data_IF_126034533277
#
_entry.id   IF_126034533277
#
_cell.length_a   1.000
_cell.length_b   1.000
_cell.length_c   1.000
_cell.angle_alpha   90.00
_cell.angle_beta   90.00
_cell.angle_gamma   90.00
#
_symmetry.space_group_name_H-M   'P 1'
#
loop_
_entity.id
_entity.type
_entity.pdbx_description
1 polymer ?
#
# COMPACT_ATOMS: atom_id res chain seq x y z
N UNK A 1 -23.09 -5.03 25.90
CA UNK A 1 -24.19 -4.28 24.86
C UNK A 1 -23.45 -3.39 23.93
N UNK A 2 -24.01 -3.70 22.59
CA UNK A 2 -22.68 -2.79 21.72
C UNK A 2 -23.41 -1.51 21.37
N UNK A 3 -21.99 -0.64 21.43
CA UNK A 3 -22.32 0.41 20.51
C UNK A 3 -22.38 0.35 19.22
N UNK A 4 -23.75 0.26 18.49
CA UNK A 4 -23.36 0.43 16.99
C UNK A 4 -23.16 1.99 16.58
N UNK A 5 -21.67 1.88 16.02
CA UNK A 5 -22.03 3.23 14.82
C UNK A 5 -22.77 3.91 13.93
N UNK A 6 -23.02 4.78 13.70
CA UNK A 6 -23.94 5.66 13.19
C UNK A 6 -23.56 5.78 11.75
N UNK A 7 -24.34 4.91 10.53
CA UNK A 7 -24.77 5.32 9.63
C UNK A 7 -25.62 6.49 9.54
N UNK A 8 -24.90 7.72 9.21
CA UNK A 8 -25.70 8.89 8.96
C UNK A 8 -25.93 8.76 7.17
N UNK A 9 -27.40 8.98 7.06
CA UNK A 9 -27.79 8.63 5.83
C UNK A 9 -28.99 10.27 5.99
N UNK A 10 -28.47 11.37 5.77
CA UNK A 10 -28.97 12.14 5.52
C UNK A 10 -28.80 13.11 4.35
N UNK A 11 -29.26 13.56 3.23
CA UNK A 11 -29.11 15.05 2.09
C UNK A 11 -30.46 14.49 1.56
N UNK A 12 -31.45 15.13 2.42
CA UNK A 12 -32.54 15.38 2.04
C UNK A 12 -32.49 16.60 1.07
N UNK A 13 -33.31 16.97 -0.30
CA UNK A 13 -33.22 17.90 -0.75
C UNK A 13 -32.00 18.23 -1.46
N UNK A 14 -31.97 18.42 -3.09
CA UNK A 14 -31.33 18.02 -3.59
C UNK A 14 -30.21 19.70 -3.93
N UNK A 15 -28.92 19.57 -3.80
CA UNK A 15 -27.91 20.13 -4.40
C UNK A 15 -26.65 19.92 -3.93
N UNK A 16 -25.96 18.94 -3.94
CA UNK A 16 -24.69 18.34 -3.76
C UNK A 16 -23.91 18.40 -4.57
N UNK A 17 -23.55 19.81 -5.18
CA UNK A 17 -21.99 20.28 -6.02
C UNK A 17 -21.34 20.10 -5.09
N UNK A 18 -20.53 18.95 -5.22
CA UNK A 18 -18.88 18.80 -4.74
C UNK A 18 -18.54 17.35 -3.80
N UNK A 19 -19.07 16.23 -4.67
CA UNK A 19 -18.37 14.81 -3.99
C UNK A 19 -18.00 13.85 -5.47
N UNK A 20 -16.62 14.20 -6.21
CA UNK A 20 -15.91 13.31 -6.40
C UNK A 20 -14.22 12.90 -6.65
N UNK A 21 -13.90 13.45 -6.15
CA UNK A 21 -12.83 13.24 -6.14
C UNK A 21 -11.60 13.56 -4.60
N UNK A 22 -12.27 13.21 -3.35
CA UNK A 22 -11.76 13.22 -2.09
C UNK A 22 -11.80 11.96 -0.93
N UNK A 23 -12.07 10.61 -1.90
CA UNK A 23 -11.70 9.44 -1.62
C UNK A 23 -10.59 8.96 -1.77
N UNK A 24 -9.79 8.98 -2.53
CA UNK A 24 -7.93 8.27 -2.29
C UNK A 24 -7.36 8.72 -2.00
N UNK A 25 -6.93 10.21 -1.58
CA UNK A 25 -6.38 11.08 -0.59
C UNK A 25 -6.54 10.60 0.65
N UNK A 26 -7.68 10.13 0.91
CA UNK A 26 -7.50 9.97 2.31
C UNK A 26 -7.28 8.02 2.43
N UNK A 27 -7.02 7.32 1.85
CA UNK A 27 -7.19 6.29 1.73
C UNK A 27 -5.44 5.83 1.62
N UNK A 28 -4.99 7.23 0.42
CA UNK A 28 -2.95 6.71 0.42
C UNK A 28 -2.49 7.48 1.43
N UNK A 29 -3.27 8.45 2.13
CA UNK A 29 -2.65 9.00 3.45
C UNK A 29 -2.82 7.85 4.95
N UNK A 30 -3.58 7.18 4.73
CA UNK A 30 -4.00 6.22 5.65
C UNK A 30 -3.13 4.81 5.36
N UNK A 31 -2.68 4.45 4.18
CA UNK A 31 -1.22 3.70 4.10
C UNK A 31 -0.25 4.27 4.66
N UNK A 32 -0.02 5.61 3.93
CA UNK A 32 1.37 5.94 4.00
C UNK A 32 1.40 6.41 6.05
N UNK A 33 0.65 7.00 6.55
CA UNK A 33 1.16 6.80 7.99
C UNK A 33 1.49 5.45 8.48
N UNK A 34 0.31 4.41 8.16
CA UNK A 34 0.93 3.33 8.57
C UNK A 34 2.45 2.89 8.04
N UNK A 35 2.58 2.49 6.86
CA UNK A 35 4.13 2.41 6.27
C UNK A 35 4.78 2.86 6.79
N UNK A 36 4.91 4.33 7.07
CA UNK A 36 5.85 5.29 7.61
C UNK A 36 6.19 5.13 9.46
N UNK A 37 4.93 4.89 9.67
CA UNK A 37 5.10 4.38 11.48
C UNK A 37 6.41 3.05 11.47
N UNK A 38 6.03 2.07 10.52
CA UNK A 38 6.57 0.64 10.33
C UNK A 38 8.21 1.00 9.62
N UNK A 39 8.47 1.87 8.65
CA UNK A 39 9.17 1.42 7.93
C UNK A 39 10.47 2.91 7.93
N UNK A 40 9.73 3.52 8.25
CA UNK A 40 10.35 5.31 8.74
C UNK A 40 10.73 5.88 7.41
N UNK A 41 11.36 6.84 7.19
CA UNK A 41 11.89 7.72 6.32
C UNK A 41 10.84 7.89 5.12
N UNK A 42 9.60 7.98 5.22
CA UNK A 42 8.76 7.91 4.37
C UNK A 42 8.53 9.72 4.10
N UNK A 43 8.53 10.08 2.65
CA UNK A 43 7.93 10.96 2.62
C UNK A 43 6.78 11.03 1.25
N UNK A 44 5.08 11.57 1.49
CA UNK A 44 4.02 11.61 0.76
C UNK A 44 3.89 12.24 -0.40
N UNK A 45 3.23 11.91 -1.23
CA UNK A 45 3.28 12.77 -2.76
C UNK A 45 4.21 13.48 -3.10
N UNK A 46 5.41 13.15 -3.79
CA UNK A 46 6.86 13.52 -4.28
C UNK A 46 6.65 13.71 -5.72
N UNK A 47 7.14 15.45 -5.45
CA UNK A 47 7.53 15.13 -7.07
C UNK A 47 8.23 14.78 -8.13
N UNK A 48 7.92 14.12 -9.24
CA UNK A 48 9.18 13.53 -10.09
C UNK A 48 9.82 14.45 -10.78
N UNK A 49 11.38 15.02 -10.64
CA UNK A 49 12.46 15.86 -11.42
C UNK A 49 11.70 16.11 -12.85
N UNK A 50 11.72 15.11 -13.88
CA UNK A 50 11.66 15.45 -14.85
C UNK A 50 9.56 15.36 -15.58
N UNK A 51 9.08 15.23 -14.68
CA UNK A 51 7.30 15.11 -14.75
C UNK A 51 6.88 15.80 -13.58
N UNK A 52 6.89 17.07 -13.24
CA UNK A 52 6.28 18.32 -12.40
C UNK A 52 5.06 17.98 -12.00
N UNK A 53 4.42 17.19 -13.05
CA UNK A 53 3.01 17.22 -13.22
C UNK A 53 2.68 15.50 -12.59
N UNK A 54 3.46 14.72 -12.51
CA UNK A 54 3.61 13.36 -12.02
C UNK A 54 3.99 13.67 -10.66
N UNK A 55 3.42 12.92 -9.44
CA UNK A 55 4.31 12.91 -8.08
C UNK A 55 4.25 11.15 -7.67
N UNK A 56 4.99 10.48 -7.16
CA UNK A 56 4.90 9.38 -6.22
C UNK A 56 4.19 9.33 -5.36
N UNK A 57 3.38 8.32 -5.15
CA UNK A 57 2.39 8.61 -3.93
C UNK A 57 3.04 8.46 -2.37
N UNK A 58 3.81 7.53 -2.42
CA UNK A 58 4.66 7.69 -1.17
C UNK A 58 6.10 6.88 -1.72
N UNK A 59 7.45 7.24 -0.82
CA UNK A 59 8.70 7.39 -0.88
C UNK A 59 9.39 6.39 0.05
N UNK A 60 10.13 5.79 0.38
CA UNK A 60 10.75 5.57 1.65
C UNK A 60 12.17 5.31 1.68
N UNK A 61 12.83 6.03 2.56
CA UNK A 61 14.39 5.70 2.69
C UNK A 61 14.72 5.41 3.73
N UNK A 62 15.25 4.10 3.42
CA UNK A 62 15.44 3.04 4.45
C UNK A 62 16.80 2.94 4.93
N UNK A 63 17.18 2.67 6.04
CA UNK A 63 18.28 3.01 7.11
C UNK A 63 19.63 2.51 6.31
N UNK A 64 19.36 1.85 5.45
CA UNK A 64 20.48 1.32 4.33
C UNK A 64 21.46 2.22 3.06
N UNK A 65 20.08 3.12 2.93
CA UNK A 65 20.21 3.46 1.74
C UNK A 65 19.35 3.41 0.40
N UNK A 66 18.80 1.82 0.77
CA UNK A 66 17.38 1.68 0.37
C UNK A 66 16.19 2.46 0.28
N UNK A 67 16.14 3.15 -1.58
CA UNK A 67 14.85 3.49 -1.77
C UNK A 67 13.54 3.11 -2.17
N UNK A 68 12.46 2.51 -1.35
CA UNK A 68 11.03 2.23 -1.75
C UNK A 68 10.46 3.00 -2.44
N UNK A 69 9.92 2.92 -3.61
CA UNK A 69 8.32 3.64 -3.53
C UNK A 69 7.23 2.78 -3.71
N UNK A 70 6.09 3.33 -3.51
CA UNK A 70 4.82 2.42 -3.07
C UNK A 70 3.21 3.44 -3.73
N UNK A 71 2.99 2.79 -4.27
CA UNK A 71 2.13 3.65 -5.53
C UNK A 71 0.49 2.72 -5.08
N UNK A 72 -0.50 3.66 -4.93
CA UNK A 72 -1.75 3.35 -4.63
C UNK A 72 -2.57 3.20 -5.75
N UNK A 73 -2.86 2.27 -6.76
CA UNK A 73 -3.71 2.59 -8.06
C UNK A 73 -5.16 1.99 -7.49
N UNK A 74 -6.01 2.93 -7.95
CA UNK A 74 -7.54 2.81 -7.59
C UNK A 74 -8.05 2.43 -9.11
N UNK A 75 -8.64 1.57 -8.92
CA UNK A 75 -9.24 0.52 -9.93
C UNK A 75 -10.25 1.83 -11.36
N UNK A 76 -10.77 2.82 -10.74
CA UNK A 76 -10.97 3.74 -11.04
C UNK A 76 -10.18 4.65 -11.92
N UNK A 77 -9.08 5.06 -11.29
CA UNK A 77 -8.52 6.00 -11.59
C UNK A 77 -7.59 5.15 -12.92
N UNK A 78 -7.10 4.14 -12.80
CA UNK A 78 -5.85 3.44 -13.54
C UNK A 78 -6.14 2.67 -14.63
N UNK A 79 -7.60 2.44 -14.73
CA UNK A 79 -8.25 1.72 -15.59
C UNK A 79 -7.95 2.06 -17.13
N UNK A 80 -7.39 1.38 -17.86
CA UNK A 80 -6.51 1.20 -18.92
C UNK A 80 -5.36 2.23 -19.41
N UNK A 81 -4.76 2.22 -18.10
CA UNK A 81 -3.58 3.06 -18.09
C UNK A 81 -2.44 2.97 -18.03
N UNK A 82 -1.95 1.61 -18.11
CA UNK A 82 -1.06 0.13 -18.17
C UNK A 82 0.15 1.06 -18.85
N UNK A 83 0.14 1.93 -19.71
CA UNK A 83 1.14 2.65 -20.51
C UNK A 83 1.34 3.50 -19.82
N UNK A 84 0.58 4.79 -18.91
CA UNK A 84 1.14 5.55 -17.85
C UNK A 84 1.35 5.20 -16.82
N UNK A 85 1.18 4.02 -16.31
CA UNK A 85 1.69 3.51 -14.70
C UNK A 85 3.28 2.81 -15.67
N UNK A 86 3.60 2.09 -16.10
CA UNK A 86 4.70 1.83 -16.75
C UNK A 86 5.82 3.06 -16.86
N UNK A 87 5.36 4.22 -17.28
CA UNK A 87 5.93 5.45 -17.83
C UNK A 87 6.14 5.78 -16.46
N UNK A 88 5.28 5.73 -15.24
CA UNK A 88 5.39 6.22 -13.81
C UNK A 88 6.74 5.68 -13.37
N UNK A 89 6.24 4.33 -13.30
CA UNK A 89 7.35 3.53 -13.14
C UNK A 89 9.22 3.48 -13.58
N UNK A 90 8.94 3.97 -14.88
CA UNK A 90 10.58 4.26 -15.33
C UNK A 90 10.78 5.69 -14.62
N UNK A 91 9.99 6.48 -14.28
CA UNK A 91 11.26 7.61 -13.75
C UNK A 91 10.59 8.16 -12.59
N UNK A 92 10.45 7.10 -11.89
CA UNK A 92 11.20 6.70 -10.59
C UNK A 92 12.02 6.45 -10.29
N UNK A 93 12.64 5.66 -11.42
CA UNK A 93 14.31 5.49 -11.16
C UNK A 93 15.06 6.75 -11.65
N UNK A 94 14.53 8.01 -11.44
CA UNK A 94 15.71 9.07 -11.83
C UNK A 94 15.28 9.76 -10.66
N UNK A 95 14.55 9.07 -9.51
CA UNK A 95 14.61 9.32 -7.99
C UNK A 95 16.04 8.75 -7.40
N UNK A 96 16.16 7.49 -8.08
CA UNK A 96 17.43 6.78 -7.85
C UNK A 96 16.26 5.40 -6.51
N UNK A 97 14.92 5.65 -6.72
CA UNK A 97 14.65 4.28 -6.89
C UNK A 97 14.70 3.08 -6.94
N UNK A 98 15.22 2.40 -5.94
CA UNK A 98 15.42 0.84 -6.45
C UNK A 98 14.26 -0.06 -6.22
N UNK A 99 13.16 -0.25 -6.00
CA UNK A 99 12.01 -0.64 -6.36
C UNK A 99 10.39 0.09 -6.20
N UNK A 100 9.64 -0.45 -6.81
CA UNK A 100 8.32 0.36 -6.92
C UNK A 100 7.55 -0.87 -6.67
N UNK A 101 6.65 -0.96 -5.13
CA UNK A 101 5.50 -1.36 -5.23
C UNK A 101 4.53 -0.86 -5.67
N UNK A 102 3.46 -1.56 -6.69
CA UNK A 102 1.98 -1.08 -6.90
C UNK A 102 1.26 -2.02 -6.00
N UNK A 103 -0.02 -1.05 -5.21
CA UNK A 103 -1.14 -1.81 -4.13
C UNK A 103 -2.04 -1.32 -5.73
N UNK A 104 -2.48 -2.37 -6.16
CA UNK A 104 -3.71 -3.17 -7.43
C UNK A 104 -4.64 -2.89 -7.14
N UNK A 105 -5.49 -2.36 -6.71
CA UNK A 105 -6.88 -2.81 -6.84
C UNK A 105 -7.72 -3.41 -8.01
N UNK A 106 -8.34 -4.27 -7.61
CA UNK A 106 -9.11 -5.15 -8.60
C UNK A 106 -10.50 -4.70 -9.24
N UNK A 107 -10.32 -4.77 -10.82
CA UNK A 107 -9.83 -5.41 -11.80
C UNK A 107 -8.62 -5.24 -12.15
N UNK A 108 -7.72 -4.49 -11.46
CA UNK A 108 -5.95 -4.10 -11.85
C UNK A 108 -5.01 -5.15 -12.19
N UNK A 109 -5.00 -5.49 -13.32
CA UNK A 109 -3.88 -6.52 -13.01
C UNK A 109 -2.56 -6.37 -12.77
N UNK A 110 -1.73 -7.15 -12.24
CA UNK A 110 -0.30 -6.77 -11.46
C UNK A 110 0.51 -6.37 -12.61
N UNK A 111 1.41 -5.50 -12.53
CA UNK A 111 2.24 -5.03 -13.72
C UNK A 111 3.49 -5.32 -13.34
N UNK A 112 3.65 -6.04 -12.19
CA UNK A 112 5.49 -6.64 -11.92
C UNK A 112 4.98 -7.46 -10.97
N UNK A 113 6.04 -8.49 -10.39
CA UNK A 113 6.33 -9.71 -9.26
C UNK A 113 6.28 -8.79 -8.15
N UNK A 114 6.93 -7.48 -8.17
CA UNK A 114 6.89 -6.84 -6.53
C UNK A 114 5.06 -6.08 -6.15
N UNK A 115 4.09 -5.99 -7.58
CA UNK A 115 2.89 -5.88 -7.54
C UNK A 115 1.88 -6.20 -6.37
N UNK A 116 1.35 -5.60 -5.41
CA UNK A 116 0.28 -6.70 -4.55
C UNK A 116 -1.11 -6.25 -5.33
N UNK A 117 -1.93 -6.98 -5.00
CA UNK A 117 -2.93 -6.98 -5.60
C UNK A 117 -4.37 -6.85 -4.47
N UNK A 118 -5.33 -6.25 -4.12
CA UNK A 118 -6.08 -6.14 -3.35
C UNK A 118 -7.46 -5.76 -4.06
N UNK A 119 -8.77 -6.41 -2.72
CA UNK A 119 -10.08 -6.09 -3.31
C UNK A 119 -10.70 -4.52 -3.35
N UNK A 120 -11.55 -4.61 -4.28
CA UNK A 120 -12.09 -3.22 -4.34
C UNK A 120 -12.55 -2.47 -3.41
N UNK A 121 -12.63 -1.73 -2.83
CA UNK A 121 -12.89 -0.64 -1.73
C UNK A 121 -11.93 -1.30 -0.96
N UNK A 122 -10.53 -1.31 -0.73
CA UNK A 122 -9.73 -1.63 0.35
C UNK A 122 -9.65 -0.29 1.58
N UNK A 123 -9.35 -1.21 2.45
CA UNK A 123 -9.06 -0.63 3.82
C UNK A 123 -7.57 0.37 3.89
N UNK A 124 -7.06 1.29 4.73
CA UNK A 124 -5.56 1.26 4.70
C UNK A 124 -4.37 0.38 4.90
N UNK A 125 -5.42 -0.36 6.10
CA UNK A 125 -4.82 -1.17 7.03
C UNK A 125 -4.44 -2.15 6.21
N UNK A 126 -5.47 -2.57 5.61
CA UNK A 126 -5.37 -3.83 4.28
C UNK A 126 -4.06 -3.56 3.75
N UNK A 127 -4.20 -2.62 2.88
CA UNK A 127 -3.21 -1.81 1.76
C UNK A 127 -1.94 -1.88 2.42
N UNK A 128 -1.55 -1.46 3.91
CA UNK A 128 -0.58 -1.33 4.46
C UNK A 128 -0.18 -2.71 4.89
N UNK A 129 -0.75 -3.66 5.50
CA UNK A 129 -0.37 -5.40 6.09
C UNK A 129 0.06 -6.08 4.61
N UNK A 130 -0.68 -5.77 3.48
CA UNK A 130 -0.09 -6.74 2.22
C UNK A 130 1.29 -6.14 2.05
N UNK A 131 1.21 -4.66 1.48
CA UNK A 131 2.82 -4.62 1.30
C UNK A 131 3.52 -5.26 2.19
N UNK A 132 3.36 -4.65 3.31
CA UNK A 132 4.43 -4.87 4.57
C UNK A 132 5.03 -6.33 4.57
N UNK A 133 3.48 -7.47 4.32
CA UNK A 133 4.27 -8.78 4.29
C UNK A 133 4.87 -9.23 2.40
N UNK A 134 4.18 -8.70 1.56
CA UNK A 134 4.98 -8.79 0.12
C UNK A 134 6.50 -8.57 0.08
N UNK A 135 6.70 -6.85 0.85
CA UNK A 135 8.43 -6.51 0.73
C UNK A 135 8.78 -7.54 1.71
N UNK A 136 8.99 -7.95 2.68
CA UNK A 136 9.12 -8.56 3.22
C UNK A 136 9.49 -10.18 2.56
N UNK A 137 8.31 -10.68 2.12
CA UNK A 137 8.86 -12.15 0.88
C UNK A 137 10.06 -11.70 0.31
N UNK A 138 9.53 -10.46 -0.62
CA UNK A 138 10.28 -10.46 -2.02
C UNK A 138 11.72 -9.50 -1.70
N UNK A 139 11.69 -8.67 -0.67
CA UNK A 139 12.41 -7.91 -0.66
C UNK A 139 13.51 -7.81 0.45
N UNK A 140 13.23 -8.95 1.80
CA UNK A 140 14.31 -8.93 3.31
C UNK A 140 15.53 -8.87 2.84
N UNK A 141 15.93 -9.58 1.63
CA UNK A 141 18.01 -9.41 1.48
C UNK A 141 17.61 -8.02 0.98
N UNK A 142 17.41 -6.70 1.14
CA UNK A 142 17.75 -5.74 0.79
C UNK A 142 17.41 -4.82 2.41
N UNK A 143 16.58 -5.53 3.18
CA UNK A 143 16.57 -4.63 4.52
C UNK A 143 17.58 -4.57 5.59
N UNK A 144 17.65 -3.52 6.10
CA UNK A 144 18.43 -4.36 7.37
C UNK A 144 17.65 -5.24 8.51
N UNK A 145 18.24 -5.89 9.78
CA UNK A 145 17.78 -6.48 10.23
C UNK A 145 16.53 -5.67 11.40
N UNK A 146 16.72 -4.24 11.05
CA UNK A 146 16.20 -4.05 12.50
C UNK A 146 14.44 -3.19 11.50
N UNK A 147 14.45 -3.11 10.41
CA UNK A 147 13.54 -3.16 9.35
C UNK A 147 12.88 -4.44 9.59
N UNK A 148 13.38 -5.30 8.76
CA UNK A 148 12.93 -6.80 9.21
C UNK A 148 12.37 -7.17 10.13
N UNK A 149 12.27 -6.62 11.51
CA UNK A 149 11.68 -6.94 12.62
C UNK A 149 10.84 -5.79 13.14
N UNK A 150 11.16 -4.62 12.39
CA UNK A 150 9.41 -3.47 12.41
C UNK A 150 8.45 -4.13 11.89
N UNK A 151 8.71 -4.75 10.49
CA UNK A 151 7.89 -5.68 9.72
C UNK A 151 6.84 -6.76 10.01
N UNK A 152 8.13 -7.67 10.85
CA UNK A 152 7.35 -8.60 11.60
C UNK A 152 6.30 -8.10 13.03
N UNK A 153 6.94 -7.40 13.89
CA UNK A 153 6.19 -6.97 15.08
C UNK A 153 5.14 -6.04 14.72
N UNK A 154 4.59 -5.46 13.63
CA UNK A 154 3.62 -4.79 12.43
C UNK A 154 3.00 -5.34 12.28
N UNK A 155 3.39 -6.89 12.00
CA UNK A 155 2.02 -7.84 11.12
C UNK A 155 1.40 -8.51 12.25
N UNK A 156 2.92 -8.91 13.85
CA UNK A 156 2.29 -9.67 14.39
C UNK A 156 1.52 -9.26 15.39
N UNK A 157 1.18 -7.59 15.78
CA UNK A 157 0.67 -7.01 16.59
C UNK A 157 -0.95 -6.81 16.23
N UNK A 158 -1.38 -7.22 14.38
CA UNK A 158 -2.55 -6.91 13.89
C UNK A 158 -3.41 -7.98 14.29
N UNK A 159 -4.11 -8.37 15.28
CA UNK A 159 -5.29 -9.32 15.65
C UNK A 159 -6.38 -9.62 14.74
N UNK A 160 -6.12 -8.57 13.32
CA UNK A 160 -7.49 -9.05 12.64
C UNK A 160 -7.10 -10.18 11.50
N UNK A 161 -7.72 -11.39 11.56
CA UNK A 161 -7.82 -12.31 10.52
C UNK A 161 -8.00 -11.37 8.82
N UNK A 162 -7.04 -11.08 8.30
CA UNK A 162 -6.98 -10.56 6.93
C UNK A 162 -7.71 -11.76 6.38
N UNK A 163 -8.75 -11.35 5.47
CA UNK A 163 -9.37 -12.44 4.53
C UNK A 163 -8.20 -13.00 4.44
N UNK A 164 -8.72 -14.03 3.95
CA UNK A 164 -7.30 -14.93 3.40
C UNK A 164 -7.37 -14.57 1.63
N UNK A 165 -8.85 -14.28 1.23
CA UNK A 165 -8.67 -14.88 -0.32
C UNK A 165 -8.65 -12.98 -0.63
N UNK A 166 -7.93 -11.70 0.32
CA UNK A 166 -7.93 -10.53 -0.38
C UNK A 166 -6.59 -10.37 -0.51
N UNK A 167 -5.37 -11.62 -0.35
CA UNK A 167 -3.95 -11.29 -0.61
C UNK A 167 -3.89 -12.60 -1.47
N UNK A 168 -3.68 -11.91 -2.86
CA UNK A 168 -3.11 -12.74 -4.57
C UNK A 168 -1.68 -13.64 -3.57
N UNK A 169 -0.76 -13.17 -3.63
CA UNK A 169 0.40 -13.91 -3.22
C UNK A 169 0.37 -15.45 -2.34
N UNK A 170 0.70 -16.54 -2.61
CA UNK A 170 0.25 -17.25 -1.81
C UNK A 170 1.33 -17.71 -0.43
N UNK A 171 3.02 -16.97 -0.74
CA UNK A 171 3.44 -16.80 0.27
C UNK A 171 3.74 -15.72 1.40
N UNK A 172 2.69 -15.03 0.85
CA UNK A 172 2.28 -13.88 2.03
C UNK A 172 1.42 -14.20 2.72
N UNK A 173 -0.02 -15.25 1.89
CA UNK A 173 -0.94 -15.91 2.65
C UNK A 173 -0.46 -16.75 4.05
N UNK A 174 0.90 -17.34 3.44
CA UNK A 174 1.09 -18.35 4.34
C UNK A 174 1.84 -17.47 5.82
N UNK A 175 3.28 -16.10 5.30
CA UNK A 175 3.42 -15.67 6.76
C UNK A 175 2.36 -14.62 7.28
N UNK A 176 1.26 -14.45 6.56
CA UNK A 176 0.37 -13.68 7.31
C UNK A 176 -0.17 -14.96 8.37
N UNK A 177 -0.60 -15.82 7.90
CA UNK A 177 -0.94 -17.07 8.47
C UNK A 177 0.05 -17.36 9.68
N UNK A 178 1.21 -17.59 9.63
CA UNK A 178 2.07 -17.97 10.53
C UNK A 178 2.33 -16.61 11.57
N UNK A 179 1.99 -15.71 11.44
CA UNK A 179 2.32 -14.68 11.94
C UNK A 179 1.05 -14.47 12.76
N UNK A 180 -0.20 -14.28 12.69
CA UNK A 180 -1.21 -14.55 12.94
C UNK A 180 -1.56 -15.27 13.93
N UNK A 181 -1.05 -16.80 13.96
CA UNK A 181 -0.95 -17.96 14.87
C UNK A 181 0.02 -17.79 15.96
N UNK A 182 1.09 -16.37 15.84
CA UNK A 182 1.82 -15.93 16.89
C UNK A 182 3.42 -17.10 17.04
N UNK A 183 3.24 -17.62 15.91
CA UNK A 183 4.60 -17.97 15.77
C UNK A 183 5.25 -17.15 14.97
N UNK A 184 6.73 -16.95 15.33
CA UNK A 184 7.92 -16.32 14.64
C UNK A 184 8.34 -17.41 13.75
N UNK A 185 8.63 -17.61 12.66
CA UNK A 185 9.47 -18.54 11.75
C UNK A 185 10.38 -17.92 12.26
N UNK A 186 11.54 -18.80 12.29
CA UNK A 186 13.21 -18.69 12.65
C UNK A 186 13.83 -18.88 11.45
#
# INVERSE_FOLDING_TARGET
MLRRGRYVASCSEGFCRGQNAHGTSGLERGIFDILNFVLGGGAHDVPLPRDRRMRADMLFELRNGFMLAVEYDGAFWHRGQLRRDLRKSYLLRDLRVHEVVRIRETPLEPTSALDVAVPRNPTAVLCARVTLAHVLHMLSPCFGNQTIQRIEHSLLASSDDLDRDAVACTECRKLLKVVTAGRVPR
#
